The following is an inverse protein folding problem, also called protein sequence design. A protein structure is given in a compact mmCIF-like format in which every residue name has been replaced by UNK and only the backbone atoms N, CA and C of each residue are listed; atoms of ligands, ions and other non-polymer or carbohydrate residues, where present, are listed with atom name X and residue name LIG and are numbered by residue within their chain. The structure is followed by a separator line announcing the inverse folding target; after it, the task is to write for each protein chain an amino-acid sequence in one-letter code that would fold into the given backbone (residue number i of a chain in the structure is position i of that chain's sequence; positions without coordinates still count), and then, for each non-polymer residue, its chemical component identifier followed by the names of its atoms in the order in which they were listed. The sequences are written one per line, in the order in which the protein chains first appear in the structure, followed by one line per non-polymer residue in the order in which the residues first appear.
data_IF_967925977301
#
_entry.id   IF_967925977301
#
_cell.length_a   1.000
_cell.length_b   1.000
_cell.length_c   1.000
_cell.angle_alpha   90.00
_cell.angle_beta   90.00
_cell.angle_gamma   90.00
#
_symmetry.space_group_name_H-M   'P 1'
#
loop_
_entity.id
_entity.type
_entity.pdbx_description
1 polymer ?
#
# COMPACT_ATOMS: atom_id res chain seq x y z
N UNK A 1 -25.65 1.05 4.84
CA UNK A 1 -24.78 0.65 3.28
C UNK A 1 -23.46 0.73 3.17
N UNK A 2 -22.97 1.50 4.26
CA UNK A 2 -21.33 1.52 4.44
C UNK A 2 -20.70 -0.37 4.55
N UNK A 3 -21.52 -0.76 5.40
CA UNK A 3 -20.62 -2.03 6.14
C UNK A 3 -21.53 -3.05 4.69
N UNK A 4 -21.95 -3.35 3.87
CA UNK A 4 -22.45 -4.05 3.13
C UNK A 4 -21.25 -4.03 2.08
N UNK A 5 -20.96 -2.96 1.43
CA UNK A 5 -19.87 -3.06 0.37
C UNK A 5 -18.69 -3.87 0.96
N UNK A 6 -18.04 -2.63 2.43
CA UNK A 6 -16.97 -3.40 2.88
C UNK A 6 -16.97 -4.96 3.07
N UNK A 7 -17.95 -5.74 3.64
CA UNK A 7 -18.18 -6.63 3.76
C UNK A 7 -18.22 -7.63 1.85
N UNK A 8 -18.83 -7.26 1.08
CA UNK A 8 -18.31 -7.46 -0.58
C UNK A 8 -17.01 -7.87 -0.39
N UNK A 9 -16.57 -6.86 -0.06
CA UNK A 9 -14.65 -6.71 -0.69
C UNK A 9 -14.08 -8.15 0.06
N UNK A 10 -14.56 -7.98 1.24
CA UNK A 10 -13.66 -8.38 2.07
C UNK A 10 -14.43 -10.11 1.87
N UNK A 11 -15.38 -10.82 1.73
CA UNK A 11 -16.08 -11.58 1.26
C UNK A 11 -15.15 -12.13 -0.15
N UNK A 12 -14.86 -11.58 -0.97
CA UNK A 12 -14.28 -11.69 -2.29
C UNK A 12 -13.13 -11.59 -2.70
N UNK A 13 -12.06 -11.08 -1.59
CA UNK A 13 -10.52 -11.20 -0.94
C UNK A 13 -9.89 -11.87 0.08
N UNK A 14 -10.81 -12.20 0.72
CA UNK A 14 -10.24 -13.00 1.51
C UNK A 14 -9.66 -14.19 1.58
N UNK A 15 -10.40 -15.33 0.89
CA UNK A 15 -9.57 -16.12 0.42
C UNK A 15 -8.28 -15.93 -0.83
N UNK A 16 -8.60 -14.93 -1.01
CA UNK A 16 -7.40 -15.17 -2.23
C UNK A 16 -5.67 -14.35 -1.95
N UNK A 17 -6.51 -13.48 -0.56
CA UNK A 17 -5.34 -12.91 -0.13
C UNK A 17 -5.00 -13.80 1.34
N UNK A 18 -3.38 -13.72 1.61
CA UNK A 18 -3.00 -14.70 2.76
C UNK A 18 -2.92 -13.72 3.65
N UNK A 19 -2.76 -14.35 4.82
CA UNK A 19 -3.45 -13.28 6.29
C UNK A 19 -4.08 -12.15 6.27
N UNK A 20 -5.32 -12.20 5.34
CA UNK A 20 -6.14 -11.58 5.25
C UNK A 20 -6.68 -10.26 6.43
N UNK A 21 -7.10 -11.08 7.42
CA UNK A 21 -7.54 -10.93 8.71
C UNK A 21 -6.40 -9.58 9.51
N UNK A 22 -5.40 -10.12 9.61
CA UNK A 22 -3.91 -9.29 10.19
C UNK A 22 -3.93 -8.10 9.25
N UNK A 23 -3.84 -8.37 7.82
CA UNK A 23 -3.89 -7.12 6.87
C UNK A 23 -4.62 -5.96 6.92
N UNK A 24 -6.12 -6.51 7.28
CA UNK A 24 -7.22 -5.66 7.46
C UNK A 24 -7.11 -4.74 9.12
N UNK A 25 -6.70 -6.00 10.11
CA UNK A 25 -6.25 -5.03 11.28
C UNK A 25 -5.12 -4.12 11.15
N UNK A 26 -4.29 -4.29 10.55
CA UNK A 26 -3.18 -3.32 10.50
C UNK A 26 -3.59 -2.25 8.99
N UNK A 27 -4.46 -2.52 8.45
CA UNK A 27 -5.11 -0.93 8.14
C UNK A 27 -6.00 -0.39 8.27
N UNK A 28 -6.86 -0.92 9.13
CA UNK A 28 -7.88 -0.56 10.11
C UNK A 28 -6.45 0.43 11.39
N UNK A 29 -5.94 -0.19 11.53
CA UNK A 29 -4.92 1.23 12.07
C UNK A 29 -4.34 2.12 11.58
N UNK A 30 -4.06 1.92 11.02
CA UNK A 30 -2.93 3.06 9.56
C UNK A 30 -4.35 4.08 9.59
N UNK A 31 -5.77 3.49 9.22
CA UNK A 31 -6.73 4.70 8.67
C UNK A 31 -6.98 5.29 10.14
N UNK A 32 -6.97 4.65 11.23
CA UNK A 32 -7.77 5.76 12.60
C UNK A 32 -6.26 6.38 12.58
N UNK A 33 -5.28 6.27 12.97
CA UNK A 33 -3.91 6.92 12.82
C UNK A 33 -3.59 8.24 11.66
N UNK A 34 -4.06 7.64 10.69
CA UNK A 34 -3.25 8.52 9.59
C UNK A 34 -4.49 10.19 9.56
N UNK A 35 -2.83 10.84 9.25
CA UNK A 35 -3.14 12.34 9.33
C UNK A 35 -4.50 12.91 8.30
N UNK A 36 -4.41 12.57 7.21
CA UNK A 36 -5.08 12.59 6.42
C UNK A 36 -6.66 11.66 6.50
N UNK A 37 -7.08 11.34 7.63
CA UNK A 37 -8.54 10.56 7.79
C UNK A 37 -8.95 11.48 8.98
N UNK A 38 -9.60 12.12 8.26
CA UNK A 38 -10.40 13.64 9.41
C UNK A 38 -12.01 13.15 9.19
N UNK A 39 -12.52 13.32 10.34
CA UNK A 39 -14.03 13.38 10.31
C UNK A 39 -14.74 11.88 9.73
N UNK A 40 -13.72 11.14 9.83
CA UNK A 40 -14.38 9.58 9.35
C UNK A 40 -14.51 9.32 8.00
N UNK A 41 -13.79 10.50 7.10
CA UNK A 41 -13.37 10.30 5.70
C UNK A 41 -11.77 10.53 5.23
N UNK A 42 -11.27 9.53 4.16
CA UNK A 42 -9.83 10.48 3.73
C UNK A 42 -9.95 11.92 3.14
N UNK A 43 -9.09 12.56 3.09
CA UNK A 43 -9.23 14.22 2.57
C UNK A 43 -8.43 14.05 1.58
N UNK A 44 -6.90 13.28 1.49
CA UNK A 44 -6.10 12.87 0.62
C UNK A 44 -6.44 12.39 -0.76
N UNK A 45 -7.39 11.83 -0.56
CA UNK A 45 -7.78 10.78 -2.46
C UNK A 45 -9.30 11.29 -2.68
N UNK A 46 -9.30 12.13 -3.27
CA UNK A 46 -10.71 12.07 -4.56
C UNK A 46 -11.70 11.26 -4.33
N UNK A 47 -12.40 11.26 -4.17
CA UNK A 47 -14.00 10.67 -4.94
C UNK A 47 -14.12 10.27 -5.84
N UNK A 48 -13.50 10.76 -6.87
CA UNK A 48 -13.04 10.05 -8.39
C UNK A 48 -12.04 9.23 -8.54
N UNK A 49 -11.33 8.59 -7.40
CA UNK A 49 -10.29 8.06 -7.50
C UNK A 49 -10.94 6.21 -7.56
N UNK A 50 -10.35 5.36 -8.53
CA UNK A 50 -11.11 4.32 -8.76
C UNK A 50 -9.85 2.85 -7.79
N UNK A 51 -10.01 3.55 -6.20
CA UNK A 51 -9.55 2.71 -5.55
C UNK A 51 -10.24 1.65 -4.59
N UNK A 52 -10.32 0.66 -3.69
CA UNK A 52 -11.22 0.49 -2.91
C UNK A 52 -11.63 1.22 -1.80
N UNK A 53 -12.94 1.22 -1.61
CA UNK A 53 -13.49 2.19 -0.66
C UNK A 53 -14.78 1.73 -0.08
N UNK A 54 -14.99 1.54 1.24
CA UNK A 54 -15.90 1.15 1.61
C UNK A 54 -17.33 2.30 1.37
N UNK A 55 -17.08 3.27 1.52
CA UNK A 55 -18.24 3.76 1.13
C UNK A 55 -17.58 5.63 0.20
N UNK A 56 -18.42 5.90 -0.10
CA UNK A 56 -18.55 7.37 -0.93
C UNK A 56 -19.76 8.27 -1.36
N UNK A 57 -19.43 9.15 -0.91
CA UNK A 57 -20.79 10.08 -0.87
C UNK A 57 -20.27 11.51 -0.95
N UNK A 58 -21.25 12.48 -1.24
CA UNK A 58 -21.06 13.94 -1.19
C UNK A 58 -19.72 13.94 -1.28
N UNK A 59 -18.67 13.86 -2.60
CA UNK A 59 -17.32 14.03 -2.68
C UNK A 59 -16.45 13.60 -2.25
N UNK A 60 -16.72 12.90 -0.47
CA UNK A 60 -16.36 12.04 0.46
C UNK A 60 -15.99 10.26 0.08
N UNK A 61 -14.29 10.00 0.86
CA UNK A 61 -14.51 8.80 0.63
C UNK A 61 -14.47 8.23 2.07
N UNK A 62 -14.80 7.28 2.13
CA UNK A 62 -14.08 6.21 3.54
C UNK A 62 -13.72 5.11 2.51
N UNK A 63 -11.89 4.87 2.85
CA UNK A 63 -11.36 3.98 2.50
C UNK A 63 -11.84 2.86 2.98
N UNK A 64 -11.32 1.50 2.11
CA UNK A 64 -11.75 0.23 2.95
C UNK A 64 -10.12 -0.06 3.61
N UNK A 65 -10.18 -0.76 4.49
CA UNK A 65 -8.47 -0.73 5.65
C UNK A 65 -7.85 -1.40 4.68
N UNK A 66 -8.12 -2.66 3.45
CA UNK A 66 -6.83 -2.89 2.62
C UNK A 66 -7.14 -1.91 1.84
N UNK A 67 -7.13 -1.09 1.51
CA UNK A 67 -6.66 0.28 0.82
C UNK A 67 -5.83 1.16 1.73
N UNK A 68 -6.12 1.36 2.82
CA UNK A 68 -5.08 2.06 4.15
C UNK A 68 -3.75 0.84 4.38
N UNK A 69 -4.05 -0.18 4.14
CA UNK A 69 -2.95 -1.02 4.48
C UNK A 69 -1.96 -0.88 3.22
N UNK A 70 -1.92 -0.83 2.06
CA UNK A 70 -1.61 -0.10 0.76
C UNK A 70 -1.34 0.87 0.80
N UNK A 71 -1.83 1.88 1.29
CA UNK A 71 -1.72 3.61 0.70
C UNK A 71 -0.28 4.07 1.01
N UNK A 72 0.13 4.45 -0.40
CA UNK A 72 1.52 4.95 -0.08
C UNK A 72 1.59 6.46 0.51
N UNK A 73 0.33 7.04 0.70
CA UNK A 73 0.80 8.45 1.25
C UNK A 73 0.18 8.41 2.69
N UNK A 74 0.27 7.55 3.61
CA UNK A 74 0.10 6.90 4.70
C UNK A 74 0.79 8.43 5.71
N UNK A 75 2.33 7.78 5.91
CA UNK A 75 3.30 8.43 6.31
C UNK A 75 3.29 10.17 6.29
N UNK A 76 2.79 11.19 4.79
CA UNK A 76 3.09 11.57 4.14
C UNK A 76 2.64 12.89 5.48
N UNK A 77 3.46 14.20 5.67
CA UNK A 77 2.57 15.51 6.14
C UNK A 77 1.44 15.70 5.10
N UNK A 78 0.76 16.36 5.91
CA UNK A 78 -0.76 16.66 5.36
C UNK A 78 -0.26 18.20 4.45
N UNK A 79 -0.73 18.19 3.25
CA UNK A 79 0.21 18.83 2.28
C UNK A 79 -1.28 19.76 1.24
N UNK A 80 -2.15 19.44 2.03
CA UNK A 80 -3.31 19.77 2.15
C UNK A 80 -3.83 19.95 0.44
N UNK A 81 -3.44 18.67 -0.36
CA UNK A 81 -3.27 18.30 -1.68
C UNK A 81 -4.16 17.40 -1.50
N UNK A 82 -5.47 17.49 -2.23
CA UNK A 82 -6.42 16.21 -2.70
C UNK A 82 -5.67 15.47 -3.95
N UNK A 83 -5.84 14.25 -4.24
CA UNK A 83 -5.36 13.52 -5.37
C UNK A 83 -6.37 12.55 -6.04
N UNK A 84 -6.43 12.50 -7.42
CA UNK A 84 -6.87 11.36 -8.00
C UNK A 84 -6.28 10.15 -8.66
N UNK A 85 -6.20 9.35 -8.06
CA UNK A 85 -5.38 7.76 -8.14
C UNK A 85 -6.22 6.84 -8.45
N UNK A 86 -5.71 5.37 -8.93
CA UNK A 86 -6.55 4.08 -9.17
C UNK A 86 -5.02 3.24 -8.54
N UNK A 87 -5.53 1.90 -8.61
CA UNK A 87 -5.21 0.74 -8.07
C UNK A 87 -3.60 0.63 -8.89
N UNK A 88 -3.40 0.97 -10.26
CA UNK A 88 -2.60 0.85 -11.14
C UNK A 88 -0.99 1.42 -11.08
N UNK A 89 -2.19 2.85 -10.62
CA UNK A 89 -0.85 3.94 -10.08
C UNK A 89 0.02 3.77 -8.84
N UNK A 90 -1.12 3.05 -7.90
CA UNK A 90 -0.10 2.74 -6.67
C UNK A 90 0.57 1.44 -7.07
N UNK A 91 0.48 0.56 -7.60
CA UNK A 91 0.87 -0.70 -8.46
C UNK A 91 2.56 0.01 -8.66
N UNK A 92 2.12 0.95 -9.81
CA UNK A 92 3.66 1.32 -10.07
C UNK A 92 4.10 1.98 -8.99
N UNK A 93 3.79 2.74 -8.40
CA UNK A 93 5.05 3.43 -7.14
C UNK A 93 5.54 2.81 -6.25
N UNK A 94 4.53 1.27 -5.93
CA UNK A 94 5.63 0.28 -5.86
C UNK A 94 6.73 -0.77 -6.50
N UNK A 95 5.75 -0.40 -7.42
CA UNK A 95 6.92 -1.10 -8.33
C UNK A 95 8.68 -0.43 -9.10
N UNK A 96 8.53 1.18 -8.99
CA UNK A 96 9.27 2.10 -9.16
C UNK A 96 9.80 1.80 -7.74
N UNK A 97 9.57 1.88 -6.53
CA UNK A 97 10.46 2.05 -5.13
C UNK A 97 11.13 0.36 -5.24
N UNK A 98 10.22 -0.39 -5.39
CA UNK A 98 11.25 -1.88 -5.51
C UNK A 98 11.99 -1.54 -6.28
N UNK A 99 12.43 -0.83 -7.60
CA UNK A 99 13.57 -0.76 -8.11
C UNK A 99 14.67 -0.28 -7.78
N UNK A 100 14.27 1.33 -7.36
CA UNK A 100 15.25 1.96 -6.79
C UNK A 100 16.16 1.23 -5.13
N UNK A 101 15.37 0.02 -4.27
CA UNK A 101 15.57 -0.28 -2.96
C UNK A 101 16.42 -1.37 -3.47
N UNK A 102 16.58 -1.77 -4.96
CA UNK A 102 17.01 -3.50 -5.56
C UNK A 102 18.34 -2.64 -5.79
N UNK A 103 18.68 -1.36 -6.48
CA UNK A 103 19.75 -0.71 -6.91
C UNK A 103 20.60 -0.20 -5.77
N UNK A 104 19.86 0.07 -4.77
CA UNK A 104 20.61 0.63 -3.32
C UNK A 104 20.95 -0.57 -2.90
N UNK A 105 20.33 -1.64 -2.81
CA UNK A 105 21.34 -2.78 -2.06
C UNK A 105 22.42 -3.30 -2.93
N UNK A 106 22.48 -3.31 -4.23
CA UNK A 106 23.56 -3.48 -4.95
C UNK A 106 24.93 -3.06 -4.61
N UNK A 107 24.51 -1.24 -4.60
CA UNK A 107 25.10 -0.48 -4.25
C UNK A 107 25.91 -0.69 -2.78
N UNK A 108 25.04 -0.96 -1.59
CA UNK A 108 25.73 -1.75 -0.52
C UNK A 108 26.66 -2.65 -0.61
N UNK A 109 26.02 -3.55 -1.18
CA UNK A 109 27.10 -4.88 -1.55
C UNK A 109 28.47 -4.60 -2.05
N UNK A 110 27.93 -3.77 -2.67
CA UNK A 110 29.62 -3.47 -3.56
C UNK A 110 30.38 -2.66 -2.96
N UNK A 111 30.00 -1.86 -2.04
CA UNK A 111 30.63 -1.20 -1.58
C UNK A 111 31.00 -1.86 0.29
N UNK A 112 30.48 -3.21 0.77
CA UNK A 112 30.65 -3.88 1.68
C UNK A 112 31.90 -4.73 1.30
N UNK A 113 32.10 -5.25 0.17
CA UNK A 113 32.63 -6.07 -0.62
C UNK A 113 33.97 -5.36 -0.67
N UNK A 114 34.07 -4.11 -0.53
CA UNK A 114 35.54 -3.07 -0.92
C UNK A 114 35.94 -3.08 0.57
N UNK A 115 35.38 -2.80 1.25
CA UNK A 115 36.06 -2.52 2.49
C UNK A 115 36.27 -3.83 3.33
N UNK A 116 36.93 -3.54 4.44
CA UNK A 116 36.96 -5.01 5.38
C UNK A 116 35.72 -4.65 6.10
N UNK A 117 35.89 -5.81 6.79
CA UNK A 117 34.23 -6.40 6.92
C UNK A 117 34.27 -5.69 8.91
N UNK A 118 34.86 -4.86 9.44
CA UNK A 118 34.90 -4.70 10.32
C UNK A 118 34.63 -2.84 10.36
N UNK A 119 34.54 -2.36 8.89
CA UNK A 119 34.54 -1.10 9.19
C UNK A 119 33.13 -0.09 8.97
N UNK A 120 31.80 -0.78 8.71
CA UNK A 120 30.68 -0.17 8.37
C UNK A 120 29.11 -0.80 9.26
N UNK A 121 29.00 -0.98 10.37
CA UNK A 121 28.19 -1.52 10.86
C UNK A 121 26.89 -0.62 10.53
N UNK A 122 26.79 0.27 10.43
CA UNK A 122 25.83 1.41 9.67
C UNK A 122 25.56 0.89 7.96
N UNK A 123 25.99 0.23 7.01
CA UNK A 123 25.84 0.02 6.04
C UNK A 123 25.13 -1.48 6.18
N UNK A 124 25.74 -1.93 7.26
CA UNK A 124 24.85 -3.68 7.04
C UNK A 124 23.54 -3.28 8.15
N UNK A 125 23.11 -2.28 8.78
CA UNK A 125 22.10 -1.80 9.57
C UNK A 125 20.89 -1.59 8.27
N UNK A 126 21.46 -0.18 7.70
CA UNK A 126 20.77 0.25 6.51
C UNK A 126 20.47 -1.26 5.03
N UNK A 127 21.41 -2.10 5.00
CA UNK A 127 21.37 -3.11 4.02
C UNK A 127 19.78 -4.31 4.84
N UNK A 128 19.70 -4.48 6.30
CA UNK A 128 19.00 -4.96 6.64
C UNK A 128 17.62 -4.54 6.75
N UNK A 129 17.18 -2.94 6.89
CA UNK A 129 16.39 -2.06 6.68
C UNK A 129 15.83 -2.32 5.29
N UNK A 130 16.82 -1.79 4.31
CA UNK A 130 16.33 -1.92 2.68
C UNK A 130 15.50 -3.46 2.59
N UNK A 131 16.04 -4.27 3.05
CA UNK A 131 15.53 -5.86 2.96
C UNK A 131 13.86 -6.31 3.39
N UNK A 132 13.97 -5.57 4.82
CA UNK A 132 12.90 -5.88 5.50
C UNK A 132 11.67 -4.50 4.55
N UNK A 133 12.37 -3.77 4.02
CA UNK A 133 11.22 -3.02 3.46
C UNK A 133 10.91 -3.48 2.21
N UNK A 134 11.95 -3.92 1.37
CA UNK A 134 12.01 -4.63 -0.09
C UNK A 134 10.63 -5.81 0.00
N UNK A 135 10.84 -6.99 1.16
CA UNK A 135 9.90 -7.69 1.52
C UNK A 135 8.59 -7.22 1.95
N UNK A 136 8.06 -6.13 2.20
CA UNK A 136 6.95 -5.13 2.84
C UNK A 136 6.23 -4.76 1.29
N UNK A 137 7.15 -4.37 0.27
CA UNK A 137 6.79 -3.46 -0.96
C UNK A 137 6.45 -4.65 -1.70
N UNK A 138 7.29 -6.15 -1.40
CA UNK A 138 7.26 -7.14 -2.14
C UNK A 138 5.41 -8.03 -2.17
N UNK A 139 5.32 -7.33 -0.74
CA UNK A 139 4.02 -8.07 -0.52
C UNK A 139 2.70 -7.49 -0.67
N UNK A 140 2.91 -5.92 -0.93
CA UNK A 140 1.35 -5.00 -1.15
C UNK A 140 1.81 -4.72 -2.99
N UNK A 141 2.76 -5.12 -3.49
CA UNK A 141 2.61 -5.54 -5.10
C UNK A 141 1.98 -6.55 -5.01
N UNK A 142 1.98 -8.30 -4.79
CA UNK A 142 1.30 -9.57 -4.95
C UNK A 142 -0.08 -8.81 -4.75
N UNK A 143 -0.13 -8.18 -3.49
CA UNK A 143 -1.97 -8.20 -2.96
C UNK A 143 -2.19 -7.02 -4.33
N UNK A 144 -1.76 -5.86 -4.58
CA UNK A 144 -2.03 -5.06 -5.70
C UNK A 144 -2.59 -5.73 -7.02
N UNK A 145 -1.80 -6.62 -7.40
CA UNK A 145 -1.78 -7.45 -8.82
C UNK A 145 -3.17 -8.32 -8.03
N UNK A 146 -3.39 -9.38 -7.57
CA UNK A 146 -4.62 -10.01 -7.14
C UNK A 146 -5.90 -8.99 -7.05
N UNK A 147 -6.04 -7.85 -6.39
CA UNK A 147 -6.87 -6.86 -6.49
C UNK A 147 -7.45 -6.59 -8.10
N UNK A 148 -6.46 -6.16 -8.70
CA UNK A 148 -6.34 -5.77 -10.33
C UNK A 148 -6.69 -6.69 -10.82
N UNK A 149 -6.60 -7.77 -10.77
CA UNK A 149 -7.20 -9.52 -11.41
C UNK A 149 -8.36 -9.37 -11.47
N UNK A 150 -8.69 -9.38 -10.04
CA UNK A 150 -10.37 -9.24 -9.75
C UNK A 150 -11.01 -8.89 -10.11
N UNK A 151 -10.55 -7.60 -10.53
CA UNK A 151 -11.40 -6.38 -10.88
C UNK A 151 -11.76 -6.58 -12.50
N UNK A 152 -10.58 -6.89 -13.18
CA UNK A 152 -10.69 -7.08 -14.68
C UNK A 152 -11.37 -8.34 -14.78
N UNK A 153 -11.32 -9.33 -14.00
CA UNK A 153 -12.53 -10.73 -14.69
C UNK A 153 -14.24 -10.45 -13.94
N UNK A 154 -14.41 -9.60 -13.13
CA UNK A 154 -15.61 -9.29 -12.89
C UNK A 154 -16.16 -7.74 -13.90
N UNK A 155 -14.94 -7.66 -15.71
CA UNK A 155 -15.74 -6.79 -16.08
C UNK A 155 -15.55 -7.70 -17.44
N UNK A 156 -15.07 -9.10 -17.40
CA UNK A 156 -15.44 -9.84 -18.82
C UNK A 156 -16.26 -10.23 -18.81
N UNK A 157 -17.05 -11.10 -17.80
CA UNK A 157 -17.99 -11.64 -17.23
C UNK A 157 -19.73 -10.87 -17.58
N UNK A 158 -19.06 -9.75 -18.48
CA UNK A 158 -20.65 -9.07 -18.13
C UNK A 158 -20.69 -8.03 -19.96
#
# INVERSE_FOLDING_TARGET
MQNFRELSIDIVLSHKIRNYDQIILEGNRKRDSCAFFVYGYCKKISSKSKVLASWISNGRIIPHPLFCYLCPFYSLRDDDKTITIDLFDIYLTYKNLKTQIERELEFIESRLSEFSFSTSLALRRRREDLIAFLDDISTKIKILMEIIRVSEREHEDR
#
